data_IF_280805572293
#
_entry.id   IF_280805572293
#
_cell.length_a   1.000
_cell.length_b   1.000
_cell.length_c   1.000
_cell.angle_alpha   90.00
_cell.angle_beta   90.00
_cell.angle_gamma   90.00
#
_symmetry.space_group_name_H-M   'P 1'
#
loop_
_entity.id
_entity.type
_entity.pdbx_description
1 polymer ?
#
# COMPACT_ATOMS: atom_id res chain seq x y z
N UNK A 1 -42.69 -19.66 -45.50
CA UNK A 1 -41.13 -18.82 -44.81
C UNK A 1 -40.79 -19.41 -43.90
N UNK A 2 -39.59 -20.55 -43.67
CA UNK A 2 -39.08 -20.48 -42.50
C UNK A 2 -38.28 -19.76 -41.79
N UNK A 3 -38.59 -19.66 -40.82
CA UNK A 3 -37.47 -18.83 -39.64
C UNK A 3 -36.68 -19.49 -39.62
N UNK A 4 -35.41 -18.77 -39.77
CA UNK A 4 -33.87 -19.25 -39.29
C UNK A 4 -33.78 -18.27 -38.02
N UNK A 5 -33.68 -18.65 -37.33
CA UNK A 5 -32.97 -18.14 -35.92
C UNK A 5 -31.35 -18.22 -36.22
N UNK A 6 -30.56 -17.33 -36.25
CA UNK A 6 -29.79 -17.77 -36.25
C UNK A 6 -29.32 -17.69 -34.72
N UNK A 7 -28.43 -18.83 -34.30
CA UNK A 7 -28.12 -18.90 -32.77
C UNK A 7 -26.36 -17.75 -32.50
N UNK A 8 -26.21 -17.02 -32.19
CA UNK A 8 -25.35 -16.40 -31.83
C UNK A 8 -24.82 -17.06 -30.53
N UNK A 9 -23.54 -17.71 -31.25
CA UNK A 9 -22.33 -18.88 -29.88
C UNK A 9 -22.03 -17.63 -28.35
N UNK A 10 -22.34 -18.34 -27.71
CA UNK A 10 -21.49 -17.48 -26.58
C UNK A 10 -20.14 -16.66 -26.74
N UNK A 11 -19.72 -16.08 -26.32
CA UNK A 11 -18.13 -15.83 -26.26
C UNK A 11 -17.34 -16.81 -25.17
N UNK A 12 -16.43 -17.62 -25.86
CA UNK A 12 -15.68 -18.81 -25.57
C UNK A 12 -14.76 -18.00 -24.02
N UNK A 13 -15.53 -18.40 -22.66
CA UNK A 13 -15.16 -18.18 -21.44
C UNK A 13 -13.75 -18.40 -21.38
N UNK A 14 -12.96 -17.56 -21.77
CA UNK A 14 -11.26 -18.07 -21.10
C UNK A 14 -11.20 -18.04 -19.98
N UNK A 15 -10.57 -19.16 -19.32
CA UNK A 15 -10.80 -18.98 -17.94
C UNK A 15 -9.07 -18.40 -18.18
N UNK A 16 -9.25 -17.25 -17.31
CA UNK A 16 -8.15 -16.74 -17.06
C UNK A 16 -7.07 -17.24 -15.90
N UNK A 17 -6.03 -17.82 -15.96
CA UNK A 17 -5.31 -18.63 -15.26
C UNK A 17 -5.61 -17.36 -13.73
N UNK A 18 -5.91 -17.73 -12.42
CA UNK A 18 -6.10 -17.07 -11.09
C UNK A 18 -4.66 -16.45 -10.77
N UNK A 19 -4.35 -15.24 -11.84
CA UNK A 19 -3.55 -14.32 -11.12
C UNK A 19 -3.44 -13.86 -9.73
N UNK A 20 -2.08 -14.37 -9.02
CA UNK A 20 -2.11 -14.40 -7.51
C UNK A 20 -1.74 -12.57 -7.47
N UNK A 21 -3.24 -11.78 -6.95
CA UNK A 21 -2.63 -10.15 -6.85
C UNK A 21 -1.29 -10.11 -5.82
N UNK A 22 -0.50 -9.05 -6.51
CA UNK A 22 0.79 -9.04 -5.55
C UNK A 22 0.42 -8.23 -3.98
N UNK A 23 -0.61 -8.17 -3.81
CA UNK A 23 -1.07 -8.03 -2.68
C UNK A 23 -0.94 -9.13 -1.38
N UNK A 24 -1.80 -10.68 -2.64
CA UNK A 24 -1.55 -11.34 -1.97
C UNK A 24 -0.45 -12.50 -1.92
N UNK A 25 0.37 -11.98 -2.70
CA UNK A 25 1.91 -12.47 -2.65
C UNK A 25 2.72 -12.17 -1.41
N UNK A 26 3.13 -10.57 -1.51
CA UNK A 26 3.23 -10.05 -0.50
C UNK A 26 2.44 -10.48 1.13
N UNK A 27 1.39 -10.86 1.40
CA UNK A 27 0.88 -11.21 2.76
C UNK A 27 1.64 -12.95 3.16
N UNK A 28 1.53 -13.69 1.90
CA UNK A 28 2.38 -14.97 2.07
C UNK A 28 3.76 -14.93 2.19
N UNK A 29 4.25 -13.94 1.44
CA UNK A 29 5.60 -13.50 2.05
C UNK A 29 6.13 -12.87 3.31
N UNK A 30 5.26 -12.16 3.83
CA UNK A 30 5.47 -12.05 4.85
C UNK A 30 5.49 -12.93 6.15
N UNK A 31 3.89 -13.91 5.89
CA UNK A 31 3.93 -15.46 6.77
C UNK A 31 5.16 -16.20 6.90
N UNK A 32 5.98 -16.64 5.84
CA UNK A 32 6.82 -17.20 5.45
C UNK A 32 7.82 -16.60 6.67
N UNK A 33 8.68 -15.41 6.20
CA UNK A 33 9.14 -14.54 7.41
C UNK A 33 8.74 -14.81 8.69
N UNK A 34 7.79 -14.27 8.77
CA UNK A 34 7.34 -14.77 10.60
C UNK A 34 7.34 -16.01 11.24
N UNK A 35 7.31 -17.21 10.08
CA UNK A 35 7.56 -18.27 10.43
C UNK A 35 9.14 -19.04 10.50
N UNK A 36 9.48 -18.05 10.20
CA UNK A 36 11.38 -18.43 9.68
C UNK A 36 12.24 -17.72 11.00
N UNK A 37 11.43 -16.30 11.53
CA UNK A 37 11.38 -15.82 12.60
C UNK A 37 11.24 -16.83 13.93
N UNK A 38 10.33 -17.11 14.12
CA UNK A 38 9.45 -17.84 14.94
C UNK A 38 10.60 -19.35 15.40
N UNK A 39 10.57 -19.83 14.07
CA UNK A 39 11.44 -21.36 14.37
C UNK A 39 12.79 -21.22 14.14
N UNK A 40 13.51 -20.28 14.24
CA UNK A 40 15.08 -19.51 14.49
C UNK A 40 14.92 -19.39 15.73
N UNK A 41 14.25 -18.52 16.50
CA UNK A 41 14.09 -18.02 17.92
C UNK A 41 13.71 -19.45 18.69
N UNK A 42 12.95 -20.84 18.35
CA UNK A 42 12.61 -21.85 18.83
C UNK A 42 13.84 -22.79 19.00
N UNK A 43 14.57 -22.60 17.94
CA UNK A 43 15.87 -22.86 17.72
C UNK A 43 17.26 -22.67 18.73
N UNK A 44 17.57 -21.39 19.03
CA UNK A 44 18.08 -20.39 19.85
C UNK A 44 17.27 -21.15 21.53
N UNK A 45 15.67 -20.86 21.74
CA UNK A 45 15.73 -21.67 22.93
C UNK A 45 16.07 -22.54 23.25
N UNK A 46 16.07 -23.23 22.47
CA UNK A 46 16.39 -25.06 22.31
C UNK A 46 18.01 -25.57 22.79
N UNK A 47 18.49 -24.65 21.94
CA UNK A 47 20.29 -24.62 22.07
C UNK A 47 21.19 -23.94 23.61
N UNK A 48 20.13 -22.99 24.14
CA UNK A 48 20.50 -22.26 25.33
C UNK A 48 20.23 -23.14 26.55
N UNK A 49 19.13 -24.19 26.13
CA UNK A 49 18.95 -25.32 27.09
C UNK A 49 19.56 -26.79 26.90
N UNK A 50 20.72 -27.31 25.86
CA UNK A 50 21.34 -28.07 26.14
C UNK A 50 22.47 -28.48 26.67
N UNK A 51 22.41 -29.25 27.39
CA UNK A 51 23.40 -29.67 28.49
C UNK A 51 24.81 -30.68 27.66
N UNK A 52 25.75 -30.67 27.77
CA UNK A 52 26.67 -31.49 27.53
C UNK A 52 26.21 -33.00 28.27
N UNK A 53 26.97 -34.47 27.81
CA UNK A 53 26.10 -35.38 28.11
C UNK A 53 27.15 -36.01 29.91
N UNK A 54 26.07 -35.43 30.61
CA UNK A 54 26.87 -35.63 32.03
C UNK A 54 27.17 -37.02 32.41
N UNK A 55 27.47 -37.90 31.52
CA UNK A 55 28.28 -39.60 32.12
C UNK A 55 26.99 -39.94 32.15
N UNK A 56 25.60 -39.72 32.94
CA UNK A 56 24.32 -40.92 32.75
C UNK A 56 23.71 -40.61 31.24
N UNK A 57 23.40 -42.32 31.14
CA UNK A 57 22.32 -42.42 29.89
C UNK A 57 21.08 -41.17 29.63
N UNK A 58 20.16 -41.06 30.45
CA UNK A 58 19.72 -40.06 30.50
C UNK A 58 19.80 -38.89 30.16
N UNK A 59 20.94 -38.04 30.36
CA UNK A 59 22.03 -36.73 29.88
C UNK A 59 22.08 -37.04 28.55
N UNK A 60 22.93 -38.15 28.43
CA UNK A 60 23.23 -38.34 26.83
C UNK A 60 21.84 -38.22 26.08
N UNK A 61 20.62 -39.05 26.15
CA UNK A 61 19.46 -39.31 25.19
C UNK A 61 18.58 -38.04 25.17
N UNK A 62 19.00 -36.72 26.59
CA UNK A 62 18.06 -35.90 26.34
C UNK A 62 18.48 -35.17 25.51
N UNK A 63 20.41 -34.83 25.79
CA UNK A 63 21.01 -34.28 24.72
C UNK A 63 20.93 -34.59 23.48
N UNK A 64 20.75 -35.86 23.45
CA UNK A 64 20.44 -36.31 21.99
C UNK A 64 18.86 -35.87 21.09
N UNK A 65 17.99 -36.10 21.86
CA UNK A 65 16.93 -35.67 21.45
C UNK A 65 16.67 -34.20 21.30
N UNK A 66 17.17 -33.14 21.86
CA UNK A 66 17.38 -31.94 21.71
C UNK A 66 18.22 -31.59 20.39
N UNK A 67 19.58 -32.20 20.17
CA UNK A 67 19.87 -32.17 18.76
C UNK A 67 19.32 -32.52 17.86
N UNK A 68 18.74 -34.01 17.77
CA UNK A 68 17.57 -34.20 16.80
C UNK A 68 16.57 -32.91 16.62
N UNK A 69 16.06 -32.50 17.71
CA UNK A 69 15.15 -31.26 17.50
C UNK A 69 15.64 -30.08 16.74
N UNK A 70 17.05 -29.96 17.16
CA UNK A 70 17.64 -28.61 16.50
C UNK A 70 17.38 -28.99 14.67
N UNK A 71 18.04 -30.31 14.68
CA UNK A 71 18.65 -30.60 13.27
C UNK A 71 16.97 -30.61 12.35
N UNK A 72 15.55 -30.73 12.89
CA UNK A 72 14.61 -31.03 12.31
C UNK A 72 14.04 -29.33 11.96
N UNK A 73 14.09 -28.65 12.82
CA UNK A 73 13.62 -27.17 13.24
C UNK A 73 14.83 -26.63 11.90
N UNK A 74 16.26 -26.90 11.83
CA UNK A 74 16.88 -26.10 10.55
C UNK A 74 16.44 -26.88 9.64
N UNK A 75 15.86 -28.12 9.23
CA UNK A 75 15.39 -28.57 7.73
C UNK A 75 14.00 -27.94 7.40
N UNK A 76 12.84 -27.04 8.61
CA UNK A 76 12.48 -26.78 8.42
C UNK A 76 12.57 -25.27 7.67
N UNK A 77 13.63 -24.58 7.92
CA UNK A 77 13.91 -23.23 7.81
C UNK A 77 14.88 -23.40 6.58
N UNK A 78 15.26 -24.02 6.32
CA UNK A 78 15.36 -24.65 5.15
C UNK A 78 14.26 -24.21 4.08
N UNK A 79 13.51 -25.28 4.22
CA UNK A 79 12.01 -25.20 3.01
C UNK A 79 11.47 -23.87 3.18
N UNK A 80 11.47 -23.18 4.33
CA UNK A 80 10.93 -21.69 4.37
C UNK A 80 11.62 -20.68 3.13
N UNK A 81 12.91 -20.85 3.42
CA UNK A 81 13.58 -19.90 2.88
C UNK A 81 13.26 -20.32 1.19
N UNK A 82 13.52 -21.66 0.84
CA UNK A 82 12.98 -21.85 -0.88
C UNK A 82 11.83 -21.61 -1.00
N UNK A 83 10.82 -21.51 -0.28
CA UNK A 83 9.59 -21.18 -0.45
C UNK A 83 9.41 -19.56 -0.50
N UNK A 84 10.10 -19.00 0.28
CA UNK A 84 10.36 -17.59 0.43
C UNK A 84 10.90 -16.85 -1.12
N UNK A 85 11.54 -17.85 -1.66
CA UNK A 85 12.22 -17.53 -2.96
C UNK A 85 11.75 -18.05 -3.90
N UNK A 86 10.62 -18.53 -4.23
CA UNK A 86 9.48 -18.77 -5.47
C UNK A 86 8.95 -17.64 -4.83
N UNK A 87 8.12 -17.01 -3.78
CA UNK A 87 7.07 -15.91 -3.41
C UNK A 87 7.90 -14.85 -4.16
N UNK A 88 9.42 -14.28 -3.57
CA UNK A 88 10.44 -13.29 -4.09
C UNK A 88 9.97 -13.39 -5.49
N UNK A 89 10.56 -14.26 -6.59
CA UNK A 89 10.44 -14.75 -8.05
C UNK A 89 9.28 -13.87 -8.77
N UNK A 90 8.27 -14.62 -7.73
CA UNK A 90 6.78 -14.51 -8.39
C UNK A 90 6.06 -13.08 -8.09
N UNK A 91 6.74 -12.81 -7.08
CA UNK A 91 6.18 -10.45 -6.32
C UNK A 91 7.18 -9.96 -7.94
N UNK A 92 8.36 -10.29 -8.39
CA UNK A 92 9.61 -9.43 -9.08
C UNK A 92 8.47 -9.77 -10.46
N UNK A 93 8.00 -11.21 -10.96
CA UNK A 93 7.89 -10.93 -12.14
C UNK A 93 6.39 -10.19 -12.18
N UNK A 94 5.37 -10.05 -11.20
CA UNK A 94 4.23 -9.28 -11.47
C UNK A 94 4.40 -8.03 -11.57
N UNK A 95 5.73 -7.32 -10.68
CA UNK A 95 6.10 -5.85 -10.58
C UNK A 95 6.38 -5.66 -12.25
N UNK A 96 7.78 -6.83 -12.60
CA UNK A 96 7.70 -6.09 -13.84
C UNK A 96 6.44 -5.96 -14.64
N UNK A 97 5.75 -6.91 -14.72
CA UNK A 97 4.52 -6.95 -15.68
C UNK A 97 3.82 -5.97 -15.03
N UNK A 98 3.31 -5.25 -14.23
CA UNK A 98 2.80 -4.47 -14.04
C UNK A 98 3.39 -2.58 -14.13
N UNK A 99 4.67 -3.10 -14.98
CA UNK A 99 5.49 -1.36 -15.54
C UNK A 99 5.88 -0.82 -13.86
N UNK A 100 5.95 -1.24 -12.98
CA UNK A 100 6.31 -0.97 -11.64
C UNK A 100 7.89 -0.82 -11.78
N UNK A 101 8.90 0.58 -11.81
CA UNK A 101 10.14 0.77 -12.18
C UNK A 101 10.64 0.11 -10.84
N UNK A 102 11.64 -0.55 -11.14
CA UNK A 102 12.55 -1.06 -10.43
C UNK A 102 12.73 -0.19 -8.82
N UNK A 103 12.26 -0.62 -7.87
CA UNK A 103 12.24 0.76 -6.76
C UNK A 103 13.59 0.07 -5.78
N UNK A 104 14.32 0.22 -5.48
CA UNK A 104 15.72 0.21 -5.08
C UNK A 104 15.16 -0.33 -3.20
N UNK A 105 15.95 -1.74 -2.96
CA UNK A 105 15.70 -1.90 -1.71
C UNK A 105 15.99 -1.09 -0.31
N UNK A 106 16.97 -0.20 -1.20
CA UNK A 106 17.24 0.64 -0.07
C UNK A 106 16.42 1.95 0.21
N UNK A 107 15.21 2.08 -0.64
CA UNK A 107 14.59 3.28 -0.61
C UNK A 107 13.41 2.80 0.00
N UNK A 108 13.07 1.15 0.76
CA UNK A 108 12.02 0.99 1.25
C UNK A 108 13.07 0.69 3.07
N UNK A 109 13.91 0.97 3.55
CA UNK A 109 14.54 1.23 4.39
C UNK A 109 14.12 2.68 5.04
N UNK A 110 13.36 2.70 6.32
CA UNK A 110 12.77 3.79 6.53
C UNK A 110 14.07 4.72 7.15
N UNK A 111 14.82 5.74 6.42
CA UNK A 111 15.66 6.51 7.34
C UNK A 111 15.05 7.19 8.04
N UNK A 112 15.49 7.90 8.97
CA UNK A 112 15.02 8.51 10.34
C UNK A 112 14.60 10.29 9.77
N UNK A 113 15.28 10.53 8.55
CA UNK A 113 14.11 11.53 7.99
C UNK A 113 12.73 11.18 7.51
N UNK A 114 12.56 10.08 6.55
CA UNK A 114 11.26 9.81 5.96
C UNK A 114 10.09 9.77 6.66
N UNK A 115 9.75 10.50 7.95
CA UNK A 115 8.31 11.01 8.80
C UNK A 115 7.92 12.48 7.93
N UNK A 116 8.71 13.08 7.35
CA UNK A 116 8.04 13.86 6.22
C UNK A 116 7.41 13.35 4.75
N UNK A 117 8.13 12.18 4.29
CA UNK A 117 8.23 11.63 3.19
C UNK A 117 6.42 11.00 2.99
N UNK A 118 6.05 10.72 4.18
CA UNK A 118 4.67 10.14 4.26
C UNK A 118 3.61 10.83 3.84
N UNK A 119 3.73 12.10 3.75
CA UNK A 119 3.52 13.14 3.14
C UNK A 119 3.12 12.88 1.09
N UNK A 120 4.00 12.88 0.84
CA UNK A 120 4.45 12.18 -0.41
C UNK A 120 3.45 10.95 -1.56
N UNK A 121 3.81 10.24 -0.92
CA UNK A 121 2.98 8.68 -1.30
C UNK A 121 1.54 8.52 -1.36
N UNK A 122 0.70 9.76 -0.16
CA UNK A 122 -0.12 10.10 -0.70
C UNK A 122 -1.02 10.68 -1.25
N UNK A 123 -0.19 11.43 -1.95
CA UNK A 123 -0.40 12.22 -3.02
C UNK A 123 -0.71 11.39 -4.25
N UNK A 124 0.06 10.46 -4.20
CA UNK A 124 0.02 9.22 -5.85
C UNK A 124 -1.34 8.43 -5.52
N UNK A 125 -1.88 8.49 -4.35
CA UNK A 125 -3.64 7.65 -4.70
C UNK A 125 -4.27 8.82 -5.37
N UNK A 126 -5.01 7.52 -5.99
CA UNK A 126 -6.43 8.14 -7.05
C UNK A 126 -7.27 8.96 -6.21
N UNK A 127 -7.90 8.70 -5.07
CA UNK A 127 -8.58 9.15 -4.35
C UNK A 127 -7.84 10.85 -3.81
N UNK A 128 -7.08 10.29 -3.53
CA UNK A 128 -5.94 12.24 -3.42
C UNK A 128 -6.53 12.73 -4.33
N UNK A 129 -5.79 12.52 -5.66
CA UNK A 129 -6.15 13.10 -6.93
C UNK A 129 -7.75 13.84 -7.09
N UNK A 130 -8.18 12.55 -6.86
CA UNK A 130 -10.09 13.60 -7.05
C UNK A 130 -10.32 14.49 -5.96
N UNK A 131 -9.76 14.75 -4.65
CA UNK A 131 -9.92 15.35 -3.82
C UNK A 131 -9.06 16.57 -3.96
N UNK A 132 -8.40 16.89 -4.59
CA UNK A 132 -7.42 18.11 -4.80
C UNK A 132 -8.03 18.55 -6.40
N UNK A 133 -8.65 17.84 -6.83
CA UNK A 133 -9.59 18.26 -8.20
C UNK A 133 -10.86 18.96 -7.86
N UNK A 134 -11.54 18.49 -6.51
CA UNK A 134 -12.76 18.80 -6.15
C UNK A 134 -11.85 20.23 -5.15
N UNK A 135 -10.94 19.84 -4.46
CA UNK A 135 -10.69 21.33 -3.64
C UNK A 135 -10.10 22.32 -4.62
N UNK A 136 -9.66 22.12 -5.68
CA UNK A 136 -9.39 23.43 -6.89
C UNK A 136 -10.39 23.66 -7.22
N UNK A 137 -11.35 23.05 -8.05
CA UNK A 137 -12.77 22.96 -8.05
C UNK A 137 -13.59 24.18 -7.59
N UNK A 138 -13.81 23.69 -5.75
CA UNK A 138 -14.26 24.89 -5.18
C UNK A 138 -13.75 26.13 -4.93
N UNK A 139 -12.17 26.72 -4.77
CA UNK A 139 -11.31 27.31 -4.83
C UNK A 139 -11.74 28.18 -5.28
N UNK A 140 -11.77 27.68 -7.12
CA UNK A 140 -12.41 29.09 -7.95
C UNK A 140 -13.64 28.91 -8.13
N UNK A 141 -14.51 28.40 -7.87
CA UNK A 141 -16.20 29.04 -7.45
C UNK A 141 -15.72 29.83 -6.40
N UNK A 142 -15.38 30.17 -4.94
CA UNK A 142 -14.83 31.32 -4.33
C UNK A 142 -14.49 32.15 -4.75
N UNK A 143 -13.75 31.86 -5.87
CA UNK A 143 -12.52 32.73 -6.34
C UNK A 143 -13.65 34.11 -7.47
N UNK A 144 -14.28 33.46 -8.07
CA UNK A 144 -15.59 33.65 -8.53
C UNK A 144 -16.76 34.27 -8.35
N UNK A 145 -17.17 34.03 -7.10
CA UNK A 145 -18.21 35.04 -6.16
C UNK A 145 -17.52 35.82 -5.47
N UNK A 146 -16.18 35.83 -5.03
CA UNK A 146 -15.44 37.23 -4.32
C UNK A 146 -15.58 37.86 -5.39
N UNK A 147 -14.86 37.90 -6.93
CA UNK A 147 -14.37 38.47 -7.64
C UNK A 147 -16.55 39.63 -7.87
N UNK A 148 -17.03 38.43 -8.15
CA UNK A 148 -18.98 38.98 -8.38
C UNK A 148 -19.21 40.03 -7.13
N UNK A 149 -18.61 39.88 -5.42
CA UNK A 149 -19.49 40.53 -4.70
C UNK A 149 -18.82 41.77 -4.71
N UNK A 150 -17.32 41.56 -5.19
CA UNK A 150 -16.41 42.97 -5.26
C UNK A 150 -17.18 43.95 -6.22
N UNK A 151 -17.45 43.38 -7.24
CA UNK A 151 -18.25 44.33 -8.26
C UNK A 151 -19.65 44.84 -8.17
N UNK A 152 -20.16 44.18 -6.96
CA UNK A 152 -21.31 44.33 -6.82
C UNK A 152 -21.89 45.43 -5.45
N UNK A 153 -20.77 45.37 -4.60
CA UNK A 153 -19.91 46.40 -3.78
C UNK A 153 -19.60 47.80 -4.14
N UNK A 154 -18.80 47.66 -5.35
CA UNK A 154 -18.14 48.58 -6.33
C UNK A 154 -19.28 49.85 -6.59
N UNK A 155 -20.33 49.10 -6.92
CA UNK A 155 -21.72 49.59 -8.33
C UNK A 155 -22.79 50.05 -6.89
N UNK A 156 -22.94 49.74 -5.31
CA UNK A 156 -23.58 49.81 -4.71
C UNK A 156 -22.78 51.22 -3.95
N UNK A 157 -21.74 51.09 -3.93
CA UNK A 157 -20.58 52.96 -3.36
C UNK A 157 -20.90 53.43 -4.65
N UNK A 158 -20.90 53.53 -5.80
CA UNK A 158 -21.25 54.51 -6.89
C UNK A 158 -22.55 54.52 -6.80
N UNK A 159 -23.47 54.00 -6.49
CA UNK A 159 -25.11 54.57 -6.46
C UNK A 159 -24.99 55.35 -5.56
N UNK A 160 -24.45 55.16 -4.03
CA UNK A 160 -24.53 56.09 -2.92
C UNK A 160 -24.04 57.16 -2.49
N UNK A 161 -22.44 57.07 -3.76
CA UNK A 161 -21.77 58.85 -3.58
C UNK A 161 -22.54 59.47 -4.69
N UNK A 162 -23.35 59.11 -6.02
CA UNK A 162 -24.15 59.43 -6.76
C UNK A 162 -25.47 60.28 -5.97
N UNK A 163 -26.03 59.32 -4.71
CA UNK A 163 -26.97 59.73 -4.02
C UNK A 163 -26.72 61.15 -3.29
N UNK A 164 -25.48 61.10 -2.23
CA UNK A 164 -25.05 61.49 -1.34
C UNK A 164 -24.50 62.96 -2.27
N UNK A 165 -24.02 63.00 -3.64
CA UNK A 165 -23.48 64.10 -4.74
C UNK A 165 -25.07 65.30 -4.63
N UNK A 166 -26.18 64.11 -5.28
CA UNK A 166 -26.84 65.22 -5.83
C UNK A 166 -28.26 65.41 -4.46
N UNK A 167 -27.59 64.73 -2.92
CA UNK A 167 -28.16 65.60 -1.75
C UNK A 167 -27.45 66.74 -1.59
N UNK A 168 -26.43 67.16 -1.67
CA UNK A 168 -25.38 68.13 -1.10
C UNK A 168 -25.70 68.85 -2.32
N UNK A 169 -25.78 69.15 -3.42
CA UNK A 169 -26.45 69.82 -4.16
C UNK A 169 -27.83 70.52 -3.97
N UNK A 170 -28.55 70.22 -3.76
CA UNK A 170 -29.65 70.50 -2.96
C UNK A 170 -29.89 71.13 -1.71
N UNK A 171 -28.74 71.04 -0.67
CA UNK A 171 -28.82 71.87 0.35
C UNK A 171 -27.45 73.05 0.09
N UNK A 172 -27.29 73.22 -1.17
CA UNK A 172 -26.74 74.51 -1.13
C UNK A 172 -27.66 75.50 -1.99
#
# INVERSE_FOLDING_TARGET
RVVVVSLQGAPPNATQPKEFNTVSLCKFGQEVIQDIVARTNEIFQTLKTIQPPNGTPQGANASNEKKVKVAEQLRHVRMLFKRLRIIYEKCNDNFQLQGMEYMHIESLIPLKEEWDMKSDERKMSEQYRVSCDESKEVMEQVMQKNKHLKEIIDHLRRIIFEINTMLAMRRS
#
